data_IF_720481685075
#
_entry.id   IF_720481685075
#
_cell.length_a   1.000
_cell.length_b   1.000
_cell.length_c   1.000
_cell.angle_alpha   90.00
_cell.angle_beta   90.00
_cell.angle_gamma   90.00
#
_symmetry.space_group_name_H-M   'P 1'
#
loop_
_entity.id
_entity.type
_entity.pdbx_description
1 polymer ?
#
# COMPACT_ATOMS: atom_id res chain seq x y z
N UNK A 1 -3.33 -7.30 -20.47
CA UNK A 1 -3.40 -7.64 -19.69
C UNK A 1 -2.25 -7.68 -18.24
N UNK A 2 -3.60 -7.69 -17.15
CA UNK A 2 -3.03 -6.84 -15.74
C UNK A 2 -2.66 -8.88 -15.85
N UNK A 3 -1.38 -8.63 -14.81
CA UNK A 3 -1.24 -9.65 -13.90
C UNK A 3 -2.02 -9.97 -12.77
N UNK A 4 -1.28 -11.16 -12.24
CA UNK A 4 -2.47 -11.36 -10.39
C UNK A 4 -1.82 -10.24 -9.83
N UNK A 5 -0.50 -9.77 -9.72
CA UNK A 5 -0.29 -8.59 -8.64
C UNK A 5 -1.00 -7.11 -8.76
N UNK A 6 -0.92 -7.28 -10.13
CA UNK A 6 -1.59 -5.44 -10.86
C UNK A 6 -3.11 -5.67 -10.02
N UNK A 7 -3.63 -6.90 -10.54
CA UNK A 7 -5.00 -7.40 -10.06
C UNK A 7 -5.67 -6.91 -8.12
N UNK A 8 -4.59 -7.65 -7.53
CA UNK A 8 -4.39 -7.59 -6.29
C UNK A 8 -4.51 -6.18 -5.70
N UNK A 9 -3.57 -5.25 -6.53
CA UNK A 9 -3.51 -3.63 -5.61
C UNK A 9 -4.49 -2.92 -6.47
N UNK A 10 -5.14 -3.21 -7.68
CA UNK A 10 -6.36 -2.54 -8.03
C UNK A 10 -7.34 -3.07 -7.14
N UNK A 11 -7.60 -4.27 -6.56
CA UNK A 11 -8.44 -4.24 -5.81
C UNK A 11 -8.25 -4.02 -4.61
N UNK A 12 -7.02 -3.75 -3.95
CA UNK A 12 -7.15 -2.93 -2.60
C UNK A 12 -7.14 -1.48 -2.53
N UNK A 13 -6.50 -0.90 -3.72
CA UNK A 13 -7.16 0.53 -3.72
C UNK A 13 -8.39 0.76 -4.00
N UNK A 14 -9.36 0.16 -4.93
CA UNK A 14 -11.26 -0.30 -4.84
C UNK A 14 -11.53 -0.09 -3.46
N UNK A 15 -10.84 -0.78 -2.80
CA UNK A 15 -11.40 -1.53 -1.38
C UNK A 15 -11.44 0.08 -0.72
N UNK A 16 -10.16 0.65 -0.62
CA UNK A 16 -10.22 1.88 0.30
C UNK A 16 -10.57 2.67 -0.17
N UNK A 17 -10.63 3.22 -1.09
CA UNK A 17 -11.66 3.95 -2.04
C UNK A 17 -13.07 4.16 -1.48
N UNK A 18 -13.67 3.18 -1.32
CA UNK A 18 -14.79 2.75 -1.34
C UNK A 18 -15.40 2.69 0.52
N UNK A 19 -14.56 1.91 1.12
CA UNK A 19 -15.14 1.49 2.74
C UNK A 19 -14.26 2.86 3.65
N UNK A 20 -13.51 3.58 3.00
CA UNK A 20 -12.59 4.35 4.02
C UNK A 20 -12.95 5.55 4.00
N UNK A 21 -13.33 6.58 5.25
CA UNK A 21 -13.44 7.94 5.11
C UNK A 21 -11.53 8.58 5.32
N UNK A 22 -11.61 10.12 4.97
CA UNK A 22 -9.95 10.28 4.83
C UNK A 22 -9.87 10.41 6.75
N UNK A 23 -9.09 10.00 6.69
CA UNK A 23 -8.02 9.88 8.62
C UNK A 23 -8.20 11.24 8.55
N UNK A 24 -7.69 12.06 8.21
CA UNK A 24 -7.51 13.69 8.47
C UNK A 24 -8.76 14.40 8.30
N UNK A 25 -9.55 14.69 7.15
CA UNK A 25 -10.77 15.24 7.52
C UNK A 25 -11.56 14.46 7.65
N UNK A 26 -11.99 13.00 7.96
CA UNK A 26 -12.68 12.36 8.47
C UNK A 26 -13.96 12.47 7.49
N UNK A 27 -13.93 13.12 6.23
CA UNK A 27 -15.19 13.29 4.98
C UNK A 27 -15.07 11.73 4.62
N UNK A 28 -16.22 11.29 4.41
CA UNK A 28 -16.64 9.95 3.78
C UNK A 28 -16.84 10.07 2.34
N UNK A 29 -15.78 9.20 1.72
CA UNK A 29 -16.21 8.69 0.02
C UNK A 29 -15.45 10.14 -0.69
N UNK A 30 -14.37 10.58 0.43
CA UNK A 30 -13.88 11.31 -0.22
C UNK A 30 -12.54 11.39 -1.12
N UNK A 31 -11.50 9.88 -0.78
CA UNK A 31 -10.44 9.19 -1.12
C UNK A 31 -10.62 9.19 -2.89
N UNK A 32 -10.15 9.12 -3.86
CA UNK A 32 -9.88 8.72 -4.85
C UNK A 32 -8.40 8.56 -5.37
N UNK A 33 -8.83 7.54 -6.16
CA UNK A 33 -7.19 7.07 -6.84
C UNK A 33 -6.57 7.94 -7.85
N UNK A 34 -5.18 8.07 -7.39
CA UNK A 34 -3.82 8.97 -7.97
C UNK A 34 -4.06 7.74 -9.23
N UNK A 35 -3.32 8.50 -10.50
CA UNK A 35 -2.46 7.74 -11.54
C UNK A 35 -1.89 6.58 -11.65
N UNK A 36 -1.89 5.88 -11.88
CA UNK A 36 -0.63 4.62 -11.84
C UNK A 36 0.74 5.39 -11.25
N UNK A 37 1.30 6.00 -12.25
CA UNK A 37 3.00 6.62 -12.33
C UNK A 37 3.02 7.60 -11.39
N UNK A 38 2.52 7.76 -9.79
CA UNK A 38 2.30 8.61 -9.29
C UNK A 38 3.22 7.80 -8.10
N UNK A 39 4.28 8.77 -7.88
CA UNK A 39 5.09 7.83 -6.87
C UNK A 39 4.94 7.69 -5.45
N UNK A 40 4.70 7.08 -4.65
CA UNK A 40 4.59 6.45 -3.39
C UNK A 40 3.40 7.05 -2.66
N UNK A 41 2.17 7.29 -3.14
CA UNK A 41 0.99 7.43 -3.27
C UNK A 41 -0.17 6.69 -4.15
N UNK A 42 -1.07 6.43 -3.54
CA UNK A 42 -2.34 5.57 -4.44
C UNK A 42 -3.07 6.13 -4.48
N UNK A 43 -3.89 7.04 -3.20
CA UNK A 43 -4.92 8.00 -3.45
C UNK A 43 -4.83 8.84 -2.56
N UNK A 44 -5.60 9.70 -3.07
CA UNK A 44 -5.48 11.43 -2.48
C UNK A 44 -7.20 11.72 -1.68
N UNK A 45 -7.01 12.29 -1.22
CA UNK A 45 -8.42 12.90 -0.17
C UNK A 45 -8.48 14.12 -1.25
N UNK A 46 -9.55 14.39 -1.86
CA UNK A 46 -10.10 15.18 -2.99
C UNK A 46 -10.47 16.54 -2.08
N UNK A 47 -10.92 16.45 -0.91
CA UNK A 47 -11.74 17.33 -0.35
C UNK A 47 -10.17 18.42 0.47
N UNK A 48 -9.11 17.71 1.07
CA UNK A 48 -8.21 17.97 2.16
C UNK A 48 -7.11 17.63 1.46
N UNK A 49 -6.74 17.11 0.63
CA UNK A 49 -5.81 16.57 0.27
C UNK A 49 -4.62 15.89 0.76
N UNK A 50 -5.10 15.03 1.51
CA UNK A 50 -4.70 14.11 2.57
C UNK A 50 -4.19 12.84 1.54
N UNK A 51 -2.83 12.66 1.16
CA UNK A 51 -2.11 11.35 0.70
C UNK A 51 -1.74 9.97 1.11
N UNK A 52 -2.20 9.06 0.97
CA UNK A 52 -1.78 7.76 1.46
C UNK A 52 -1.74 6.68 0.12
N UNK A 53 -0.77 5.63 0.61
CA UNK A 53 -0.18 4.57 -0.18
C UNK A 53 -1.11 3.56 0.27
N UNK A 54 -1.80 2.87 -0.75
CA UNK A 54 -2.20 1.33 -0.49
C UNK A 54 -1.28 0.36 -0.91
N UNK A 55 -1.16 -0.79 0.02
CA UNK A 55 -0.54 -2.42 -0.08
C UNK A 55 -1.77 -3.18 -0.37
N UNK A 56 -1.17 -4.17 -1.17
CA UNK A 56 -2.30 -5.14 -0.84
C UNK A 56 -1.47 -6.48 -0.84
N UNK A 57 -2.15 -7.52 0.15
CA UNK A 57 -1.59 -8.77 0.11
C UNK A 57 -2.43 -9.46 -0.19
N UNK A 58 -2.03 -10.66 -0.39
CA UNK A 58 -3.14 -12.80 -0.16
C UNK A 58 -2.33 -12.46 1.31
N UNK A 59 -4.04 -13.09 2.20
CA UNK A 59 -3.62 -13.84 3.12
C UNK A 59 -4.76 -14.48 3.46
N UNK A 60 -4.28 -15.73 4.56
CA UNK A 60 -5.11 -17.03 4.46
C UNK A 60 -6.33 -16.71 5.59
N UNK A 61 -5.67 -15.60 6.75
CA UNK A 61 -6.59 -15.31 7.86
C UNK A 61 -6.44 -13.58 7.78
N UNK A 62 -7.61 -12.85 7.19
CA UNK A 62 -7.21 -11.82 7.51
C UNK A 62 -7.30 -10.34 8.30
N UNK A 63 -7.65 -11.72 9.46
CA UNK A 63 -8.02 -11.05 11.14
C UNK A 63 -6.30 -10.70 11.44
N UNK A 64 -5.11 -11.55 10.77
CA UNK A 64 -3.96 -11.47 11.51
C UNK A 64 -3.03 -10.82 10.30
N UNK A 65 -2.44 -9.65 11.26
CA UNK A 65 -0.93 -9.01 10.57
C UNK A 65 0.25 -9.56 10.22
N UNK A 66 0.39 -9.30 9.10
CA UNK A 66 1.66 -10.13 8.81
C UNK A 66 2.68 -8.81 9.74
N UNK A 67 4.15 -9.43 9.88
CA UNK A 67 4.71 -9.09 10.41
C UNK A 67 6.20 -8.03 9.05
N UNK A 68 5.83 -8.35 8.43
CA UNK A 68 6.86 -7.34 7.20
C UNK A 68 5.74 -7.28 5.96
N UNK A 69 5.97 -5.99 5.42
CA UNK A 69 5.17 -5.63 4.10
C UNK A 69 6.22 -5.83 3.17
N UNK A 70 5.98 -6.77 1.80
CA UNK A 70 6.68 -7.02 0.93
C UNK A 70 7.15 -5.76 0.38
N UNK A 71 8.44 -5.43 -0.20
CA UNK A 71 8.26 -4.71 -1.78
C UNK A 71 8.69 -3.05 -1.41
N UNK A 72 7.97 -2.85 -0.09
CA UNK A 72 7.98 -1.08 -0.08
C UNK A 72 9.22 -0.46 0.07
N UNK A 73 10.39 -0.98 0.34
CA UNK A 73 11.94 -0.41 0.57
C UNK A 73 12.64 0.00 -0.71
N UNK A 74 11.97 -0.25 -1.74
CA UNK A 74 12.65 -0.32 -2.83
C UNK A 74 12.52 1.25 -3.54
N UNK A 75 13.50 1.82 -4.48
CA UNK A 75 12.70 2.83 -5.41
C UNK A 75 12.79 3.95 -4.88
N UNK A 76 11.75 4.96 -5.30
CA UNK A 76 11.39 6.02 -4.45
C UNK A 76 11.14 6.13 -3.68
N UNK A 77 10.32 5.15 -3.13
CA UNK A 77 10.08 4.51 -1.55
C UNK A 77 11.07 4.69 -0.43
N UNK A 78 11.95 4.06 -0.85
CA UNK A 78 13.36 3.49 -0.36
C UNK A 78 14.00 4.90 0.05
N UNK A 79 14.18 6.30 -1.41
CA UNK A 79 14.66 7.02 -0.81
C UNK A 79 14.27 8.11 0.26
N UNK A 80 12.90 8.52 0.22
CA UNK A 80 12.05 8.81 0.98
C UNK A 80 12.40 8.22 2.26
N UNK A 81 12.17 7.36 2.57
CA UNK A 81 12.29 6.56 3.87
C UNK A 81 13.51 7.01 4.88
N UNK A 82 14.58 6.86 3.84
CA UNK A 82 15.97 6.78 4.01
C UNK A 82 16.00 8.62 4.15
N UNK A 83 15.36 9.23 3.94
CA UNK A 83 15.16 10.90 4.30
C UNK A 83 14.19 11.31 5.35
N UNK A 84 13.72 9.73 6.14
CA UNK A 84 12.85 10.07 7.65
C UNK A 84 11.57 10.17 6.45
N UNK A 85 10.84 10.23 5.26
CA UNK A 85 9.87 10.58 4.51
C UNK A 85 8.92 9.50 4.46
N UNK A 86 7.80 9.22 5.31
CA UNK A 86 7.05 8.29 5.45
C UNK A 86 5.64 8.66 5.17
N UNK A 87 4.90 7.80 4.06
CA UNK A 87 3.16 7.90 3.83
C UNK A 87 2.48 7.30 4.82
N UNK A 88 1.22 7.52 4.83
CA UNK A 88 0.43 6.79 5.51
C UNK A 88 -0.19 5.66 5.15
N UNK A 89 -0.41 4.53 5.20
CA UNK A 89 -0.32 3.20 4.71
C UNK A 89 -1.48 2.51 4.35
N UNK A 90 -2.60 1.92 4.43
CA UNK A 90 -3.39 1.62 4.03
C UNK A 90 -2.90 0.12 3.79
N UNK A 91 -2.94 -0.90 4.65
CA UNK A 91 -2.83 -2.25 4.26
C UNK A 91 -3.66 -3.55 3.90
N UNK A 92 -3.98 -4.15 2.69
CA UNK A 92 -5.24 -4.28 2.76
C UNK A 92 -5.22 -6.18 2.76
N UNK A 93 -5.59 -6.73 3.42
CA UNK A 93 -4.98 -8.29 3.20
C UNK A 93 -6.69 -8.84 2.50
N UNK A 94 -6.11 -9.91 1.90
CA UNK A 94 -7.60 -10.39 0.99
C UNK A 94 -7.15 -12.24 0.84
N UNK A 95 -8.88 -12.72 1.01
CA UNK A 95 -8.08 -14.11 0.87
C UNK A 95 -8.15 -13.93 -0.74
N UNK A 96 -7.40 -15.48 -1.14
CA UNK A 96 -7.27 -15.86 -2.71
C UNK A 96 -8.15 -15.50 -3.41
N UNK A 97 -9.55 -15.83 -2.97
CA UNK A 97 -10.78 -15.80 -4.32
C UNK A 97 -11.13 -14.31 -3.73
N UNK A 98 -10.75 -13.93 -3.13
CA UNK A 98 -11.33 -12.56 -2.42
C UNK A 98 -12.70 -12.49 -1.97
N UNK A 99 -13.05 -13.21 -1.19
CA UNK A 99 -14.47 -13.68 -0.78
C UNK A 99 -14.13 -12.87 0.96
N UNK A 100 -12.93 -12.53 1.39
CA UNK A 100 -13.05 -11.69 2.68
C UNK A 100 -11.65 -10.82 2.50
N UNK A 101 -12.01 -9.82 2.94
CA UNK A 101 -10.56 -8.74 2.95
C UNK A 101 -10.51 -7.84 4.30
N UNK A 102 -9.48 -7.13 4.63
CA UNK A 102 -9.66 -6.36 6.05
C UNK A 102 -8.47 -5.24 5.43
N UNK A 103 -8.41 -4.13 6.15
CA UNK A 103 -8.33 -2.91 5.78
C UNK A 103 -7.53 -2.32 7.39
N UNK A 104 -6.40 -2.11 7.01
CA UNK A 104 -5.46 -1.35 8.09
C UNK A 104 -5.12 -0.44 7.76
N UNK A 105 -5.02 0.32 8.80
CA UNK A 105 -4.68 2.11 8.20
C UNK A 105 -3.33 1.99 9.26
N UNK A 106 -1.90 2.18 8.76
CA UNK A 106 -0.83 2.67 9.50
C UNK A 106 -0.54 3.83 8.96
N UNK A 107 -0.24 4.90 10.16
CA UNK A 107 -0.28 6.36 10.13
C UNK A 107 1.36 6.48 9.89
N UNK A 108 2.21 7.46 9.22
CA UNK A 108 3.18 7.36 9.43
C UNK A 108 4.40 7.65 10.37
N UNK A 109 3.81 8.23 11.57
CA UNK A 109 4.40 7.84 12.84
C UNK A 109 4.62 6.24 13.30
N UNK A 110 4.02 5.63 13.11
CA UNK A 110 4.29 4.14 13.67
C UNK A 110 4.68 3.23 12.36
N UNK A 111 5.09 3.97 11.88
CA UNK A 111 5.71 3.00 10.30
C UNK A 111 7.39 3.08 10.94
N UNK A 112 8.40 2.11 10.92
CA UNK A 112 9.39 2.11 10.94
C UNK A 112 10.35 0.91 9.59
N UNK A 113 11.45 1.06 9.18
CA UNK A 113 12.28 0.61 8.48
C UNK A 113 12.06 -0.34 8.15
N UNK A 114 12.29 -1.14 9.35
CA UNK A 114 11.98 -3.21 9.70
C UNK A 114 10.72 -3.83 9.41
N UNK A 115 9.73 -2.55 9.56
CA UNK A 115 8.06 -3.29 8.95
C UNK A 115 8.24 -3.68 7.45
N UNK A 116 9.22 -3.43 6.39
CA UNK A 116 9.29 -3.33 5.33
C UNK A 116 10.48 -4.05 4.36
N UNK A 117 9.50 -5.26 4.12
CA UNK A 117 10.10 -6.40 3.38
C UNK A 117 11.34 -5.84 2.34
N UNK A 118 12.52 -5.69 2.12
CA UNK A 118 13.16 -5.33 0.94
C UNK A 118 12.99 -6.37 -0.30
N UNK A 119 12.84 -5.70 -1.94
CA UNK A 119 12.69 -6.63 -2.69
C UNK A 119 13.91 -7.20 -2.70
N UNK A 120 13.87 -8.50 -3.53
CA UNK A 120 15.04 -8.90 -3.41
C UNK A 120 15.55 -9.31 -5.27
N UNK A 121 16.24 -9.36 -5.58
CA UNK A 121 16.83 -9.80 -7.27
C UNK A 121 16.77 -11.00 -7.53
N UNK A 122 16.30 -11.28 -8.41
CA UNK A 122 16.02 -12.95 -8.75
C UNK A 122 16.98 -13.47 -8.46
N UNK A 123 17.98 -13.18 -8.59
CA UNK A 123 19.23 -13.97 -8.54
C UNK A 123 20.33 -13.12 -8.33
N UNK A 124 21.37 -13.54 -7.73
CA UNK A 124 23.21 -12.96 -7.85
C UNK A 124 23.29 -12.20 -8.57
N UNK A 125 23.01 -12.85 -9.63
CA UNK A 125 23.73 -12.33 -10.89
C UNK A 125 22.25 -11.20 -11.55
N UNK A 126 21.53 -11.27 -11.12
CA UNK A 126 20.01 -10.42 -11.89
C UNK A 126 20.28 -9.30 -11.58
N UNK A 127 20.08 -8.10 -12.16
CA UNK A 127 20.08 -6.94 -12.29
C UNK A 127 18.36 -6.54 -11.89
N UNK A 128 18.36 -5.96 -10.93
CA UNK A 128 17.10 -5.67 -10.16
C UNK A 128 16.67 -4.35 -10.94
N UNK A 129 15.90 -4.24 -11.92
CA UNK A 129 15.26 -3.24 -12.57
C UNK A 129 14.77 -2.20 -11.66
N UNK A 130 13.73 -2.70 -10.65
CA UNK A 130 12.53 -1.42 -9.83
C UNK A 130 13.81 -0.57 -8.64
#
# INVERSE_FOLDING_TARGET
>A
MATARQQLGEFGEQRVVKDCACPRCKRLKSLVRLPANFKCADVICDFCGYLAQVKATTAVDVGVLPQQILGAAWGPQRERMEAGIYFPLYLVLATADRGSYAIYYLPADLQRPEMFKARKPLSPDARRVT
#
